data_IF_773662914417
#
_entry.id   IF_773662914417
#
_cell.length_a   1.000
_cell.length_b   1.000
_cell.length_c   1.000
_cell.angle_alpha   90.00
_cell.angle_beta   90.00
_cell.angle_gamma   90.00
#
_symmetry.space_group_name_H-M   'P 1'
#
loop_
_entity.id
_entity.type
_entity.pdbx_description
1 polymer ?
#
# COMPACT_ATOMS: atom_id res chain seq x y z
N UNK A 1 -10.95 -21.00 4.72
CA UNK A 1 -9.62 -20.70 4.69
C UNK A 1 -9.35 -20.48 3.30
N UNK A 2 -8.66 -19.35 3.09
CA UNK A 2 -8.17 -19.10 1.47
C UNK A 2 -7.01 -19.92 1.48
N UNK A 3 -6.87 -20.69 0.47
CA UNK A 3 -5.36 -21.42 0.37
C UNK A 3 -5.27 -20.51 -0.67
N UNK A 4 -3.80 -20.65 -0.60
CA UNK A 4 -2.87 -20.00 -2.14
C UNK A 4 -3.77 -21.09 -3.12
N UNK A 5 -3.67 -20.34 -4.23
CA UNK A 5 -3.97 -21.27 -5.54
C UNK A 5 -2.82 -22.07 -6.29
N UNK A 6 -3.86 -23.15 -6.86
CA UNK A 6 -2.68 -24.53 -7.25
C UNK A 6 -1.62 -23.68 -8.57
N UNK A 7 -0.14 -23.87 -8.03
CA UNK A 7 0.30 -23.17 -9.30
C UNK A 7 1.84 -22.39 -8.45
N UNK A 8 1.87 -22.67 -7.76
CA UNK A 8 2.82 -22.22 -6.61
C UNK A 8 4.38 -22.74 -7.42
N UNK A 9 5.04 -21.59 -8.22
CA UNK A 9 6.30 -21.80 -8.86
C UNK A 9 7.71 -22.57 -7.53
N UNK A 10 7.93 -23.25 -8.27
CA UNK A 10 9.22 -24.17 -7.04
C UNK A 10 10.28 -23.15 -6.72
N UNK A 11 10.60 -22.81 -5.65
CA UNK A 11 11.73 -21.27 -5.49
C UNK A 11 11.10 -19.95 -5.56
N UNK A 12 9.80 -19.91 -5.43
CA UNK A 12 9.16 -18.43 -5.60
C UNK A 12 8.31 -18.06 -4.46
N UNK A 13 8.89 -17.52 -3.44
CA UNK A 13 8.46 -17.66 -1.55
C UNK A 13 7.81 -16.06 -2.02
N UNK A 14 6.61 -16.08 -0.41
CA UNK A 14 5.88 -14.94 -0.42
C UNK A 14 6.84 -13.66 -0.41
N UNK A 15 7.58 -13.78 0.24
CA UNK A 15 8.56 -12.80 1.20
C UNK A 15 9.15 -12.06 -0.52
N UNK A 16 9.88 -12.93 -1.55
CA UNK A 16 9.81 -12.60 -3.06
C UNK A 16 9.21 -11.51 -3.33
N UNK A 17 8.08 -12.39 -3.45
CA UNK A 17 6.53 -11.94 -4.56
C UNK A 17 6.66 -10.28 -3.41
N UNK A 18 6.23 -10.15 -2.73
CA UNK A 18 5.78 -9.13 -1.62
C UNK A 18 7.35 -8.38 -2.08
N UNK A 19 8.50 -8.35 -2.00
CA UNK A 19 9.56 -7.31 -2.10
C UNK A 19 9.59 -6.81 -3.76
N UNK A 20 9.52 -8.18 -4.53
CA UNK A 20 8.98 -7.45 -6.43
C UNK A 20 7.98 -6.87 -6.41
N UNK A 21 6.77 -7.07 -5.85
CA UNK A 21 5.92 -5.94 -6.18
C UNK A 21 6.04 -4.48 -5.45
N UNK A 22 6.41 -4.40 -4.27
CA UNK A 22 7.24 -3.04 -3.62
C UNK A 22 7.39 -2.67 -4.75
N UNK A 23 8.93 -3.63 -5.07
CA UNK A 23 10.47 -2.32 -5.88
C UNK A 23 9.26 -1.85 -7.37
N UNK A 24 8.21 -2.73 -8.17
CA UNK A 24 7.22 -2.41 -8.91
C UNK A 24 6.46 -1.23 -8.58
N UNK A 25 5.84 -1.63 -7.65
CA UNK A 25 4.97 -0.20 -7.20
C UNK A 25 5.67 0.94 -7.20
N UNK A 26 7.24 0.97 -6.22
CA UNK A 26 7.97 2.27 -6.11
C UNK A 26 8.32 2.65 -7.86
N UNK A 27 8.56 1.75 -8.72
CA UNK A 27 8.75 2.17 -10.48
C UNK A 27 7.55 3.12 -10.79
N UNK A 28 5.84 2.43 -10.67
CA UNK A 28 4.78 2.75 -10.79
C UNK A 28 4.79 3.77 -10.92
N UNK A 29 4.99 4.28 -9.36
CA UNK A 29 4.41 5.27 -8.56
C UNK A 29 5.75 7.11 -8.76
N UNK A 30 7.18 6.58 -8.95
CA UNK A 30 8.08 7.06 -9.43
C UNK A 30 8.25 7.71 -11.52
N UNK A 31 7.18 6.87 -11.89
CA UNK A 31 7.20 6.90 -13.09
C UNK A 31 5.70 7.75 -13.56
N UNK A 32 5.27 7.74 -12.84
CA UNK A 32 3.67 8.80 -12.96
C UNK A 32 3.59 9.54 -11.54
N UNK A 33 2.93 10.77 -12.30
CA UNK A 33 2.09 11.45 -10.78
C UNK A 33 1.14 10.58 -9.70
N UNK A 34 1.18 9.60 -9.37
CA UNK A 34 0.79 8.65 -8.28
C UNK A 34 -0.27 10.03 -7.58
N UNK A 35 -1.57 9.73 -7.50
CA UNK A 35 -2.42 10.71 -6.20
C UNK A 35 -2.34 9.87 -5.05
N UNK A 36 -1.68 8.83 -4.66
CA UNK A 36 -1.64 7.72 -3.81
C UNK A 36 -1.42 6.14 -3.74
N UNK A 37 -1.20 5.77 -2.65
CA UNK A 37 -0.92 4.31 -2.72
C UNK A 37 -2.44 3.23 -1.91
N UNK A 38 -3.26 2.32 -2.16
CA UNK A 38 -2.85 1.78 -1.42
C UNK A 38 -2.60 0.24 -1.19
N UNK A 39 -2.28 -0.39 0.38
CA UNK A 39 -1.27 -1.27 0.18
C UNK A 39 -2.23 -2.45 1.29
N UNK A 40 -2.67 -3.61 0.60
CA UNK A 40 -3.21 -4.45 2.10
C UNK A 40 -2.21 -5.72 1.72
N UNK A 41 -2.33 -6.36 2.84
CA UNK A 41 -1.50 -6.87 3.64
C UNK A 41 0.03 -6.58 4.29
N UNK A 42 0.63 -7.08 5.25
CA UNK A 42 1.58 -6.40 5.99
C UNK A 42 2.27 -6.21 5.12
N UNK A 43 2.85 -7.41 4.66
CA UNK A 43 4.35 -7.81 3.74
C UNK A 43 4.72 -6.91 2.77
N UNK A 44 3.44 -6.83 1.66
CA UNK A 44 3.31 -5.80 0.62
C UNK A 44 3.36 -4.35 0.60
N UNK A 45 2.29 -4.13 2.15
CA UNK A 45 2.88 -2.62 2.43
C UNK A 45 4.32 -2.38 2.73
N UNK A 46 4.87 -3.24 3.79
CA UNK A 46 5.94 -2.64 4.44
C UNK A 46 7.15 -2.85 3.27
N UNK A 47 6.80 -3.56 2.00
CA UNK A 47 7.93 -4.01 0.96
C UNK A 47 8.09 -2.86 0.19
N UNK A 48 6.46 -2.11 -0.37
CA UNK A 48 5.89 -0.27 -0.70
C UNK A 48 6.70 0.55 -0.47
N UNK A 49 6.68 0.53 1.28
CA UNK A 49 7.63 1.29 1.77
C UNK A 49 9.05 1.77 1.87
N UNK A 50 9.27 0.42 2.00
CA UNK A 50 11.02 0.09 2.13
C UNK A 50 11.57 0.30 0.31
N UNK A 51 10.87 0.05 -0.50
CA UNK A 51 11.13 -0.09 -2.03
C UNK A 51 11.56 1.72 -2.37
N UNK A 52 10.12 2.64 -2.03
CA UNK A 52 10.06 4.40 -1.46
C UNK A 52 10.94 4.50 -0.94
N UNK A 53 11.83 3.98 0.03
CA UNK A 53 12.62 4.91 0.96
C UNK A 53 12.24 5.40 2.39
N UNK A 54 10.67 5.51 2.22
CA UNK A 54 9.86 5.59 3.50
C UNK A 54 10.04 5.04 4.91
N UNK A 55 10.59 6.10 5.70
CA UNK A 55 10.53 6.06 7.17
C UNK A 55 9.39 5.73 8.30
N UNK A 56 8.09 6.35 7.45
CA UNK A 56 6.85 5.93 7.97
C UNK A 56 5.60 6.25 7.62
N UNK A 57 4.10 6.56 8.38
CA UNK A 57 3.50 7.50 7.09
C UNK A 57 2.81 8.20 8.92
N UNK A 58 2.56 9.14 8.38
CA UNK A 58 2.18 10.12 9.26
C UNK A 58 0.73 9.96 8.95
N UNK A 59 0.00 9.60 9.63
CA UNK A 59 -1.58 9.50 9.86
C UNK A 59 -2.06 10.51 9.82
N UNK A 60 -3.25 10.39 9.32
CA UNK A 60 -4.33 11.74 8.97
C UNK A 60 -5.83 11.51 9.15
N UNK A 61 -6.18 10.36 8.84
CA UNK A 61 -7.44 9.31 9.86
C UNK A 61 -7.27 8.46 8.98
N UNK A 62 -8.92 7.26 9.23
CA UNK A 62 -9.05 5.94 8.68
C UNK A 62 -10.13 5.72 7.22
N UNK A 63 -10.15 5.11 6.48
CA UNK A 63 -11.27 4.64 5.51
C UNK A 63 -12.61 4.18 6.64
N UNK A 64 -11.67 3.24 7.44
CA UNK A 64 -12.69 2.76 8.48
C UNK A 64 -11.94 1.78 9.74
N UNK A 65 -12.63 1.77 10.74
CA UNK A 65 -11.46 1.30 11.90
C UNK A 65 -10.70 0.08 11.41
N UNK A 66 -9.68 -0.27 11.71
CA UNK A 66 -8.30 -0.95 10.96
C UNK A 66 -7.55 -0.53 9.77
N UNK A 67 -8.36 0.60 8.72
CA UNK A 67 -7.81 1.05 7.69
C UNK A 67 -7.19 1.98 7.47
N UNK A 68 -6.28 2.62 8.25
CA UNK A 68 -5.57 3.97 8.21
C UNK A 68 -5.05 4.59 6.78
N UNK A 69 -5.22 5.90 6.91
CA UNK A 69 -4.73 6.60 5.63
C UNK A 69 -3.99 7.73 6.43
N UNK A 70 -3.02 8.29 5.45
CA UNK A 70 -1.95 8.63 5.73
C UNK A 70 -1.16 9.59 4.52
N UNK A 71 -0.28 10.18 5.21
CA UNK A 71 0.97 10.50 3.76
C UNK A 71 2.29 10.08 4.21
N UNK A 72 3.23 9.40 3.34
CA UNK A 72 4.35 8.67 3.61
C UNK A 72 5.57 9.67 4.35
N UNK A 73 6.14 9.47 5.17
CA UNK A 73 7.33 10.43 5.94
C UNK A 73 8.46 10.01 5.21
N UNK A 74 9.59 10.57 4.51
CA UNK A 74 10.43 10.86 4.21
C UNK A 74 10.50 9.71 2.97
N UNK A 75 11.82 9.48 2.03
CA UNK A 75 12.52 8.43 0.77
C UNK A 75 11.58 9.18 -0.54
N UNK A 76 11.55 8.68 -1.46
CA UNK A 76 11.42 9.45 -2.94
C UNK A 76 9.93 9.66 -2.83
N UNK A 77 8.75 9.62 -2.51
CA UNK A 77 7.33 9.46 -2.34
C UNK A 77 7.36 10.69 -1.21
N UNK A 78 7.56 11.26 -0.38
CA UNK A 78 7.58 12.15 0.71
C UNK A 78 6.85 12.69 0.30
N UNK A 79 5.38 12.90 1.48
CA UNK A 79 4.06 13.57 1.00
C UNK A 79 2.69 12.70 0.66
N UNK A 80 3.55 11.47 -0.18
CA UNK A 80 2.67 10.63 -0.64
C UNK A 80 1.21 10.08 0.09
N UNK A 81 -0.23 10.04 -0.56
CA UNK A 81 -0.95 10.14 0.07
C UNK A 81 -1.16 8.13 0.53
N UNK A 82 -0.98 7.35 1.57
CA UNK A 82 -1.39 5.93 1.42
C UNK A 82 -2.03 5.47 2.44
N UNK A 83 -3.08 4.63 1.93
CA UNK A 83 -3.50 3.53 2.93
C UNK A 83 -3.38 2.44 2.80
N UNK A 84 -3.26 1.95 4.07
CA UNK A 84 -2.81 0.25 4.41
C UNK A 84 -3.63 -0.33 5.21
N UNK A 85 -3.75 -1.76 4.91
CA UNK A 85 -4.63 -2.33 5.37
C UNK A 85 -4.08 -4.12 5.72
N UNK A 86 -4.93 -4.78 6.60
CA UNK A 86 -4.30 -5.84 7.19
C UNK A 86 -4.96 -7.22 5.63
N UNK A 87 -4.47 -7.92 5.36
CA UNK A 87 -4.96 -8.63 3.54
C UNK A 87 -6.33 -9.48 4.72
N UNK A 88 -6.44 -9.79 5.28
CA UNK A 88 -8.08 -10.60 5.61
C UNK A 88 -9.09 -9.51 5.98
N UNK A 89 -8.67 -8.07 6.34
CA UNK A 89 -9.83 -7.27 6.98
C UNK A 89 -10.67 -6.12 5.85
N UNK A 90 -11.46 -5.70 6.69
CA UNK A 90 -12.35 -4.82 5.69
C UNK A 90 -13.66 -5.70 5.00
N UNK A 91 -14.52 -4.92 4.66
CA UNK A 91 -15.58 -5.01 3.53
C UNK A 91 -15.24 -5.42 2.26
N UNK A 92 -15.85 -6.08 1.23
CA UNK A 92 -16.21 -6.08 -0.42
C UNK A 92 -15.47 -5.03 -0.92
N UNK A 93 -16.16 -3.74 -0.49
CA UNK A 93 -15.57 -2.49 -0.88
C UNK A 93 -14.68 -1.41 -0.70
N UNK A 94 -13.91 -2.43 0.42
CA UNK A 94 -12.89 -1.27 0.95
C UNK A 94 -11.98 -1.10 0.08
N UNK A 95 -11.63 -1.09 -0.43
CA UNK A 95 -10.04 -0.86 -1.44
C UNK A 95 -10.84 -0.19 -2.31
N UNK A 96 -12.00 -0.04 -3.03
CA UNK A 96 -12.54 1.26 -3.30
C UNK A 96 -13.32 2.54 -2.48
N UNK A 97 -13.38 2.39 -1.62
CA UNK A 97 -13.12 3.16 -0.51
C UNK A 97 -12.23 3.87 -0.07
N UNK A 98 -11.09 2.84 -0.05
CA UNK A 98 -9.51 3.34 0.17
C UNK A 98 -9.11 4.56 -0.72
N UNK A 99 -9.24 4.49 -1.93
CA UNK A 99 -9.15 4.63 -3.21
C UNK A 99 -9.79 5.98 -3.59
N UNK A 100 -10.87 5.68 -3.11
CA UNK A 100 -12.11 7.56 -2.95
C UNK A 100 -11.36 8.32 -1.88
N UNK A 101 -11.22 8.01 -0.78
CA UNK A 101 -10.82 8.51 0.08
C UNK A 101 -9.39 9.27 0.10
N UNK A 102 -8.31 8.76 -0.79
CA UNK A 102 -7.48 9.36 -1.42
C UNK A 102 -7.36 10.71 -2.76
N UNK A 103 -8.57 10.15 -3.34
CA UNK A 103 -9.17 11.30 -4.08
C UNK A 103 -9.69 12.35 -3.85
N UNK A 104 -10.58 12.35 -2.48
CA UNK A 104 -11.92 13.20 -2.01
C UNK A 104 -11.12 13.95 -1.44
N UNK A 105 -10.06 13.35 -1.02
CA UNK A 105 -9.51 14.60 0.16
C UNK A 105 -8.97 15.35 -0.16
N UNK A 106 -8.37 16.55 0.40
CA UNK A 106 -7.74 17.56 -0.01
C UNK A 106 -6.43 17.06 0.91
N UNK A 107 -4.96 16.59 0.82
CA UNK A 107 -4.11 17.08 1.64
C UNK A 107 -3.06 18.34 0.90
N UNK A 108 -2.79 18.72 2.29
CA UNK A 108 -1.86 19.83 1.88
C UNK A 108 -0.42 19.64 1.75
N UNK A 109 0.12 19.97 0.67
CA UNK A 109 1.39 20.11 -0.06
C UNK A 109 2.65 20.63 0.65
#
# INVERSE_FOLDING_TARGET
MLLAPEGQLAGLDADTVAQRLGSLAAQAIGATRAAGVVATGGDGARQVLLALGAGGIALVDEVMGGVPLGTLTGGTADGLPVVTKAGGFGTEDVLVRAVRAIRDRRFKR
#
